data_IF_179788426366
#
_entry.id   IF_179788426366
#
_cell.length_a   1.000
_cell.length_b   1.000
_cell.length_c   1.000
_cell.angle_alpha   90.00
_cell.angle_beta   90.00
_cell.angle_gamma   90.00
#
_symmetry.space_group_name_H-M   'P 1'
#
loop_
_entity.id
_entity.type
_entity.pdbx_description
1 polymer ?
#
# COMPACT_ATOMS: atom_id res chain seq x y z
N UNK A 1 11.38 -8.00 15.16
CA UNK A 1 11.03 -6.49 14.82
C UNK A 1 9.24 -6.64 14.45
N UNK A 2 8.25 -6.34 15.55
CA UNK A 2 6.51 -6.34 15.39
C UNK A 2 5.94 -5.30 14.93
N UNK A 3 5.10 -5.18 14.54
CA UNK A 3 3.77 -4.49 14.33
C UNK A 3 3.22 -4.21 15.81
N UNK A 4 3.57 -3.08 17.30
CA UNK A 4 2.69 -3.15 18.35
C UNK A 4 1.28 -2.40 17.69
N UNK A 5 0.93 -1.59 16.82
CA UNK A 5 -0.40 -1.21 16.50
C UNK A 5 -1.19 -2.15 16.10
N UNK A 6 -1.29 -3.64 15.81
CA UNK A 6 -1.65 -4.57 15.54
C UNK A 6 -1.49 -5.44 16.50
N UNK A 7 -3.32 -5.25 17.48
CA UNK A 7 -3.15 -6.29 18.53
C UNK A 7 -3.38 -7.74 18.70
N UNK A 8 -2.77 -8.25 17.41
CA UNK A 8 -3.06 -9.84 17.54
C UNK A 8 -1.25 -9.74 16.58
N UNK A 9 -0.21 -9.03 16.79
CA UNK A 9 1.04 -9.14 16.36
C UNK A 9 1.84 -9.00 17.80
N UNK A 10 1.04 -8.06 18.50
CA UNK A 10 1.25 -7.58 20.04
C UNK A 10 1.34 -9.08 20.79
N UNK A 11 0.01 -9.79 20.52
CA UNK A 11 0.05 -10.87 21.80
C UNK A 11 0.99 -11.84 21.01
N UNK A 12 1.34 -11.66 20.21
CA UNK A 12 2.06 -13.24 19.62
C UNK A 12 3.51 -12.58 19.85
N UNK A 13 3.82 -11.18 20.35
CA UNK A 13 5.23 -10.91 20.80
C UNK A 13 5.04 -11.17 21.94
N UNK A 14 4.18 -11.40 22.96
CA UNK A 14 3.93 -11.23 24.46
C UNK A 14 4.77 -12.99 24.50
N UNK A 15 4.33 -13.53 23.74
CA UNK A 15 4.97 -15.58 24.18
C UNK A 15 6.17 -15.92 23.46
N UNK A 16 6.82 -14.95 22.83
CA UNK A 16 8.30 -15.16 22.82
C UNK A 16 9.27 -15.28 23.51
N UNK A 17 9.92 -15.93 23.39
CA UNK A 17 11.53 -15.79 24.69
C UNK A 17 12.57 -14.82 23.77
N UNK A 18 12.39 -14.35 22.33
CA UNK A 18 13.42 -13.70 22.00
C UNK A 18 13.21 -12.40 22.60
N UNK A 19 14.47 -10.95 22.31
CA UNK A 19 13.95 -10.37 22.39
C UNK A 19 13.36 -9.58 21.14
N UNK A 20 12.49 -8.45 21.19
CA UNK A 20 11.93 -7.83 20.47
C UNK A 20 11.70 -6.12 20.56
N UNK A 21 11.35 -6.15 19.14
CA UNK A 21 11.71 -4.66 18.71
C UNK A 21 10.01 -4.50 18.21
N UNK A 22 9.23 -3.47 18.82
CA UNK A 22 8.46 -2.90 18.67
C UNK A 22 8.50 -1.55 17.95
N UNK A 23 7.63 -1.95 16.37
CA UNK A 23 7.33 -0.36 15.66
C UNK A 23 5.61 -0.33 15.52
N UNK A 24 5.05 1.16 15.20
CA UNK A 24 4.05 1.61 14.99
C UNK A 24 3.95 3.22 14.53
N UNK A 25 2.98 3.38 14.55
CA UNK A 25 3.05 5.01 14.58
C UNK A 25 2.19 5.93 15.60
N UNK A 26 2.74 6.63 16.10
CA UNK A 26 2.64 7.24 17.17
C UNK A 26 2.25 8.80 17.29
N UNK A 27 1.15 8.38 16.41
CA UNK A 27 -0.30 9.89 15.96
C UNK A 27 -1.44 9.59 15.50
N UNK A 28 -2.45 10.16 15.84
CA UNK A 28 -3.49 9.89 14.79
C UNK A 28 -3.20 10.86 13.53
N UNK A 29 -3.45 9.24 12.66
CA UNK A 29 -3.84 10.34 11.09
C UNK A 29 -4.71 10.27 10.91
N UNK A 30 -5.91 10.48 11.67
CA UNK A 30 -7.04 11.34 10.99
C UNK A 30 -7.56 10.76 10.05
N UNK A 31 -7.35 9.27 9.43
CA UNK A 31 -8.02 8.29 8.36
C UNK A 31 -8.95 7.99 8.78
N UNK A 32 -9.92 8.12 7.61
CA UNK A 32 -11.22 6.98 7.59
C UNK A 32 -11.67 6.42 7.98
N UNK A 33 -12.53 5.76 8.66
CA UNK A 33 -12.55 4.32 9.66
C UNK A 33 -13.30 3.32 8.49
N UNK A 34 -12.72 2.27 8.46
CA UNK A 34 -13.54 0.88 7.55
C UNK A 34 -14.86 0.96 8.27
N UNK A 35 -15.52 0.86 7.14
CA UNK A 35 -17.30 -0.02 8.02
C UNK A 35 -16.54 -1.23 8.67
N UNK A 36 -16.14 -2.26 8.32
CA UNK A 36 -16.06 -3.91 8.73
C UNK A 36 -14.21 -3.66 9.08
N UNK A 37 -14.22 -3.79 10.55
CA UNK A 37 -12.93 -3.46 11.71
C UNK A 37 -12.59 -5.07 11.75
N UNK A 38 -11.21 -5.53 11.34
CA UNK A 38 -10.59 -6.88 11.96
C UNK A 38 -10.52 -6.62 13.30
N UNK A 39 -10.22 -7.97 14.15
CA UNK A 39 -9.38 -7.80 15.26
C UNK A 39 -10.08 -7.00 16.55
N UNK A 40 -11.26 -6.47 16.96
CA UNK A 40 -12.17 -6.11 17.53
C UNK A 40 -12.03 -6.28 18.81
N UNK A 41 -11.46 -7.86 19.15
CA UNK A 41 -11.91 -8.46 20.90
C UNK A 41 -10.14 -8.60 20.96
N UNK A 42 -10.34 -8.66 22.31
CA UNK A 42 -9.04 -8.63 22.94
C UNK A 42 -8.49 -10.29 23.35
N UNK A 43 -7.59 -10.36 22.56
CA UNK A 43 -6.61 -11.74 22.47
C UNK A 43 -6.23 -12.46 23.84
N UNK A 44 -6.42 -11.58 24.85
CA UNK A 44 -5.90 -12.62 26.17
C UNK A 44 -7.57 -12.68 26.70
N UNK A 45 -8.54 -12.00 26.80
CA UNK A 45 -9.91 -12.04 27.52
C UNK A 45 -10.83 -12.23 26.66
N UNK A 46 -10.86 -12.10 25.54
CA UNK A 46 -11.76 -11.60 24.27
C UNK A 46 -13.24 -10.66 24.87
N UNK A 47 -12.71 -9.79 25.40
CA UNK A 47 -13.75 -8.06 25.89
C UNK A 47 -13.12 -7.47 24.24
N UNK A 48 -14.25 -6.46 24.30
CA UNK A 48 -13.97 -5.72 23.12
C UNK A 48 -13.06 -4.39 23.04
N UNK A 49 -11.66 -3.98 22.22
CA UNK A 49 -10.85 -3.51 22.46
C UNK A 49 -11.48 -1.63 22.54
N UNK A 50 -10.50 -1.23 23.35
CA UNK A 50 -11.07 0.35 23.06
C UNK A 50 -9.74 1.13 22.52
N UNK A 51 -10.15 2.25 21.58
CA UNK A 51 -8.66 2.52 20.78
C UNK A 51 -8.88 4.33 21.23
N UNK A 52 -7.46 4.75 21.15
CA UNK A 52 -7.18 6.05 21.34
C UNK A 52 -7.41 6.77 20.19
N UNK A 53 -7.17 6.27 19.12
CA UNK A 53 -7.23 6.03 17.43
C UNK A 53 -6.65 4.86 17.05
N UNK A 54 -7.43 4.94 15.93
CA UNK A 54 -7.03 3.81 14.93
C UNK A 54 -6.91 4.49 13.50
N UNK A 55 -5.83 3.88 12.97
CA UNK A 55 -5.44 4.28 11.34
C UNK A 55 -6.42 3.65 10.12
N UNK A 56 -6.43 2.29 10.22
CA UNK A 56 -6.63 1.66 9.72
C UNK A 56 -7.04 0.21 9.81
N UNK A 57 -8.11 -0.60 9.54
CA UNK A 57 -8.37 -2.06 10.35
C UNK A 57 -8.09 -1.82 12.01
N UNK A 58 -7.19 -2.89 12.54
CA UNK A 58 -7.56 -2.96 13.44
C UNK A 58 -5.99 -2.45 13.85
N UNK A 59 -4.98 -1.65 13.31
CA UNK A 59 -4.24 -1.03 13.45
C UNK A 59 -4.64 0.51 14.41
N UNK A 60 -3.88 0.35 15.44
CA UNK A 60 -4.13 2.13 15.93
C UNK A 60 -3.44 1.93 17.80
N UNK A 61 -4.07 2.71 18.42
CA UNK A 61 -3.75 2.82 20.01
C UNK A 61 -4.61 2.18 20.36
N UNK A 62 -4.53 0.81 21.13
CA UNK A 62 -5.89 0.05 21.72
C UNK A 62 -5.15 0.06 23.20
N UNK A 63 -6.13 -0.19 23.89
CA UNK A 63 -6.29 -1.06 25.45
C UNK A 63 -7.50 -1.83 25.56
N UNK A 64 -7.23 -2.82 26.08
CA UNK A 64 -8.48 -4.01 26.86
C UNK A 64 -8.70 -3.23 28.07
N UNK A 65 -10.38 -3.14 28.53
CA UNK A 65 -10.63 -2.20 29.67
C UNK A 65 -10.64 -3.41 30.51
N UNK A 66 -11.08 -4.99 30.04
CA UNK A 66 -11.09 -5.61 31.21
C UNK A 66 -9.89 -6.58 32.16
N UNK A 67 -9.01 -6.50 30.81
CA UNK A 67 -7.80 -7.05 31.04
C UNK A 67 -6.15 -6.00 31.40
N UNK A 68 -6.54 -4.79 30.82
CA UNK A 68 -4.91 -4.19 30.55
C UNK A 68 -4.17 -4.41 29.47
N UNK A 69 -4.82 -5.40 28.69
CA UNK A 69 -3.71 -5.07 27.17
C UNK A 69 -4.04 -4.51 26.20
N UNK A 70 -2.69 -3.86 26.26
CA UNK A 70 -2.78 -2.39 25.71
C UNK A 70 -1.30 -2.45 24.50
N UNK A 71 -1.58 -1.49 23.97
CA UNK A 71 0.04 -1.14 22.77
C UNK A 71 1.10 -1.09 23.54
N UNK A 72 1.94 -1.91 23.07
CA UNK A 72 3.16 -1.92 24.06
C UNK A 72 3.40 -0.48 24.15
N UNK A 73 4.67 0.10 24.76
CA UNK A 73 6.02 1.12 24.09
C UNK A 73 6.43 0.49 22.67
N UNK A 74 6.48 1.79 21.83
CA UNK A 74 7.38 1.78 20.70
C UNK A 74 8.80 2.26 20.95
N UNK A 75 9.66 0.70 20.61
CA UNK A 75 10.97 1.29 20.39
C UNK A 75 11.56 2.03 18.83
N UNK A 76 10.41 1.88 18.30
CA UNK A 76 10.88 2.62 16.46
C UNK A 76 9.20 3.59 16.46
N UNK A 77 9.31 4.59 16.30
CA UNK A 77 7.98 5.17 16.18
C UNK A 77 7.88 5.97 14.89
N UNK A 78 7.07 6.19 13.95
CA UNK A 78 6.67 7.45 12.76
C UNK A 78 5.84 8.06 13.42
N UNK A 79 6.44 10.05 13.22
CA UNK A 79 5.69 10.79 14.13
C UNK A 79 6.00 11.75 12.69
N UNK A 80 5.11 13.11 12.36
CA UNK A 80 4.92 14.32 11.73
C UNK A 80 4.36 13.57 10.39
N UNK A 81 3.99 12.24 10.10
CA UNK A 81 3.43 11.63 8.89
C UNK A 81 2.89 12.65 8.17
N UNK A 82 3.12 12.81 6.91
CA UNK A 82 2.42 13.44 5.59
C UNK A 82 2.39 12.53 4.79
N UNK A 83 1.04 12.31 4.31
CA UNK A 83 0.31 11.50 2.93
C UNK A 83 -0.14 12.35 1.65
N UNK A 84 0.44 12.40 1.07
CA UNK A 84 -0.25 12.80 -0.17
C UNK A 84 0.40 11.77 -1.93
N UNK A 85 -0.77 12.19 -2.55
CA UNK A 85 -1.37 11.62 -3.94
C UNK A 85 0.36 10.79 -4.74
N UNK A 86 1.14 11.33 -4.76
CA UNK A 86 2.12 11.62 -5.06
C UNK A 86 3.90 10.86 -4.36
N UNK A 87 3.19 10.76 -2.86
CA UNK A 87 4.31 10.47 -2.05
C UNK A 87 3.88 10.84 -1.03
N UNK A 88 4.82 9.71 0.17
CA UNK A 88 4.50 10.02 2.14
C UNK A 88 5.74 10.07 2.18
N UNK A 89 5.75 11.38 3.53
CA UNK A 89 7.03 11.07 4.93
C UNK A 89 6.69 11.07 5.89
N UNK A 90 7.76 10.91 6.52
CA UNK A 90 7.41 10.71 8.38
C UNK A 90 9.09 10.98 8.75
N UNK A 91 8.89 11.44 10.54
CA UNK A 91 10.15 11.07 10.85
C UNK A 91 10.55 10.08 11.87
N UNK A 92 11.48 8.93 11.58
CA UNK A 92 11.20 7.83 12.45
C UNK A 92 12.83 8.10 13.01
N UNK A 93 11.91 7.84 14.69
CA UNK A 93 12.59 7.79 15.99
C UNK A 93 12.64 6.35 16.34
N UNK A 94 14.35 5.95 16.50
CA UNK A 94 14.15 4.64 16.93
C UNK A 94 15.52 4.76 18.18
N UNK A 95 16.59 3.97 18.84
CA UNK A 95 16.99 3.57 19.60
C UNK A 95 18.58 3.88 19.17
N UNK A 96 18.69 4.15 17.92
CA UNK A 96 20.13 4.59 17.47
C UNK A 96 19.94 5.69 16.56
N UNK A 97 18.84 6.63 16.81
CA UNK A 97 18.71 7.75 16.50
C UNK A 97 17.30 7.78 15.21
N UNK A 98 17.09 9.18 14.66
CA UNK A 98 15.69 9.64 14.17
C UNK A 98 16.49 9.85 12.84
N UNK A 99 15.60 9.31 11.70
CA UNK A 99 16.06 9.35 10.59
C UNK A 99 14.76 10.72 9.42
N UNK A 100 14.54 11.48 8.54
CA UNK A 100 13.16 11.62 7.81
C UNK A 100 13.70 10.32 6.71
N UNK A 101 12.23 9.76 6.84
CA UNK A 101 12.13 9.07 5.54
C UNK A 101 11.23 9.37 4.71
N UNK A 102 11.56 9.86 2.91
CA UNK A 102 10.98 10.10 2.40
C UNK A 102 10.67 8.81 1.43
N UNK A 103 9.64 8.99 0.57
CA UNK A 103 9.28 8.09 -0.65
C UNK A 103 8.18 8.41 -1.69
N UNK A 104 8.12 7.89 -2.76
CA UNK A 104 7.39 7.90 -4.21
C UNK A 104 6.39 7.09 -4.01
N UNK A 105 5.61 6.83 -2.83
CA UNK A 105 4.51 5.94 -2.58
C UNK A 105 3.38 6.13 -1.49
N UNK A 106 2.11 6.16 -2.16
CA UNK A 106 1.04 6.66 -1.49
C UNK A 106 0.67 5.68 -0.50
N UNK A 107 0.00 5.99 0.39
CA UNK A 107 -1.19 5.28 1.35
C UNK A 107 -0.15 5.06 2.68
N UNK A 108 -1.25 4.83 3.55
CA UNK A 108 -0.78 4.78 5.29
C UNK A 108 -0.30 3.21 5.26
N UNK A 109 -0.36 2.28 4.42
CA UNK A 109 -0.17 1.10 4.75
C UNK A 109 1.54 1.34 4.28
N UNK A 110 2.15 2.14 3.73
CA UNK A 110 3.74 2.29 3.58
C UNK A 110 4.37 2.47 4.24
N UNK A 111 3.67 3.63 5.09
CA UNK A 111 4.15 3.84 6.56
C UNK A 111 5.03 3.16 7.49
N UNK A 112 3.88 1.90 7.65
CA UNK A 112 4.05 0.60 8.20
C UNK A 112 5.29 -0.11 7.35
N UNK A 113 5.16 -0.36 6.25
CA UNK A 113 6.02 -1.23 5.60
C UNK A 113 7.69 -0.63 5.89
N UNK A 114 7.55 0.98 5.31
CA UNK A 114 8.68 1.51 5.25
C UNK A 114 9.35 1.81 6.49
N UNK A 115 8.41 2.19 8.16
CA UNK A 115 8.91 1.97 9.10
C UNK A 115 9.51 0.63 10.20
N UNK A 116 8.65 -0.62 9.48
CA UNK A 116 9.45 -1.61 9.16
C UNK A 116 10.72 -2.49 8.97
N UNK A 117 10.69 -1.59 7.78
CA UNK A 117 12.03 -2.09 6.79
C UNK A 117 13.33 -0.81 7.72
N UNK A 118 13.16 0.26 8.17
CA UNK A 118 13.42 0.94 8.99
C UNK A 118 14.03 0.76 10.20
N UNK A 119 13.06 -0.31 11.17
CA UNK A 119 13.67 -1.10 12.29
C UNK A 119 14.30 -2.14 12.50
N UNK A 120 14.38 -2.72 11.21
CA UNK A 120 15.44 -3.65 10.53
C UNK A 120 16.22 -3.37 10.47
N UNK A 121 16.49 -2.35 9.60
CA UNK A 121 17.56 -1.85 8.91
C UNK A 121 18.65 -1.22 10.05
N UNK A 122 18.08 -0.84 11.40
CA UNK A 122 18.17 -0.13 12.53
C UNK A 122 19.16 -1.15 13.24
N UNK A 123 18.14 -2.56 13.23
CA UNK A 123 18.82 -3.50 14.05
C UNK A 123 20.28 -3.75 13.53
N UNK A 124 20.53 -4.12 12.41
CA UNK A 124 21.54 -4.26 11.71
C UNK A 124 22.53 -3.28 11.40
N UNK A 125 22.51 -2.18 11.94
CA UNK A 125 23.42 -0.97 11.58
C UNK A 125 23.44 -0.36 9.98
N UNK A 126 22.48 -0.41 9.89
CA UNK A 126 22.37 -0.19 7.80
C UNK A 126 22.14 1.84 8.49
N UNK A 127 22.67 2.22 7.85
CA UNK A 127 22.81 3.80 8.23
C UNK A 127 21.27 3.85 7.34
N UNK A 128 20.96 5.66 7.88
CA UNK A 128 19.56 5.73 7.56
C UNK A 128 19.65 6.21 6.50
N UNK A 129 20.55 7.41 5.69
CA UNK A 129 21.21 7.52 4.39
C UNK A 129 21.12 6.08 3.49
N UNK A 130 21.51 5.22 3.86
CA UNK A 130 21.89 4.42 2.70
C UNK A 130 20.52 3.50 2.96
N UNK A 131 19.22 3.44 3.63
CA UNK A 131 18.00 2.88 3.42
C UNK A 131 17.31 3.85 2.40
N UNK A 132 17.45 5.36 2.81
CA UNK A 132 17.00 6.68 2.03
C UNK A 132 17.07 6.30 0.46
N UNK A 133 18.70 6.17 0.37
CA UNK A 133 19.32 5.73 -1.33
C UNK A 133 17.93 4.33 -1.89
N UNK A 134 18.02 3.38 -1.08
CA UNK A 134 17.60 2.19 -1.59
C UNK A 134 16.06 2.11 -2.04
N UNK A 135 15.04 3.42 -0.71
CA UNK A 135 14.31 3.82 -1.28
C UNK A 135 13.87 4.61 -2.49
N UNK A 136 15.08 5.52 -2.36
CA UNK A 136 14.91 6.51 -3.70
C UNK A 136 15.13 5.73 -5.21
N UNK A 137 15.72 4.80 -4.95
CA UNK A 137 16.04 3.56 -6.03
C UNK A 137 15.04 2.76 -6.19
N UNK A 138 14.08 2.16 -5.63
CA UNK A 138 12.88 0.92 -5.54
C UNK A 138 12.26 1.48 -6.35
N UNK A 139 12.29 0.89 -7.32
CA UNK A 139 11.06 0.56 -8.60
C UNK A 139 10.05 -0.18 -8.53
N UNK A 140 8.93 -0.25 -8.19
CA UNK A 140 7.52 -0.57 -7.42
C UNK A 140 7.41 -1.59 -8.85
N UNK A 141 7.46 -3.32 -8.95
CA UNK A 141 7.32 -3.87 -10.03
C UNK A 141 6.00 -4.92 -9.57
N UNK A 142 5.74 -5.47 -10.46
CA UNK A 142 5.09 -6.71 -10.38
C UNK A 142 3.22 -6.11 -9.66
N UNK A 143 3.21 -5.44 -10.05
CA UNK A 143 1.28 -4.46 -9.90
C UNK A 143 1.86 -4.60 -8.38
N UNK A 144 2.35 -4.04 -7.82
CA UNK A 144 2.15 -2.84 -6.28
C UNK A 144 2.90 -1.85 -6.42
N UNK A 145 2.05 -0.65 -6.84
CA UNK A 145 2.13 0.58 -7.05
C UNK A 145 2.72 0.94 -8.29
N UNK A 146 2.54 -0.50 -9.21
CA UNK A 146 3.22 0.02 -10.50
C UNK A 146 2.86 1.51 -11.30
N UNK A 147 3.19 1.91 -11.66
CA UNK A 147 2.86 3.49 -12.97
C UNK A 147 3.28 2.87 -14.33
N UNK A 148 2.38 3.09 -15.17
CA UNK A 148 2.36 2.94 -16.61
C UNK A 148 1.97 4.41 -16.56
N UNK A 149 2.38 4.82 -18.45
CA UNK A 149 2.23 5.85 -19.16
C UNK A 149 1.05 5.40 -20.63
N UNK A 150 -0.03 4.97 -20.86
CA UNK A 150 -1.10 4.53 -21.43
C UNK A 150 -1.85 5.28 -21.57
N UNK A 151 -2.13 5.76 -23.50
CA UNK A 151 -2.75 6.56 -24.17
C UNK A 151 -2.32 8.30 -22.96
N UNK A 152 -1.07 8.65 -22.83
CA UNK A 152 -0.32 9.87 -22.38
C UNK A 152 -1.45 9.83 -20.87
N UNK A 153 -1.79 8.96 -20.16
CA UNK A 153 -2.22 9.18 -18.86
C UNK A 153 -1.60 8.11 -17.82
N UNK A 154 -1.13 8.62 -16.31
CA UNK A 154 -0.74 7.79 -15.21
C UNK A 154 -1.72 7.28 -14.72
N UNK A 155 -1.25 6.03 -15.01
CA UNK A 155 -1.89 4.39 -14.98
C UNK A 155 -1.40 3.87 -13.45
N UNK A 156 -1.85 3.91 -12.24
CA UNK A 156 -1.65 3.33 -11.08
C UNK A 156 -1.85 1.47 -11.33
N UNK A 157 -1.45 1.09 -11.48
CA UNK A 157 -2.03 -0.98 -11.14
C UNK A 157 -1.35 -1.15 -9.82
N UNK A 158 -2.42 -1.78 -9.02
CA UNK A 158 -2.25 -2.28 -7.84
C UNK A 158 -2.72 -3.71 -7.32
N UNK A 159 -2.11 -4.72 -6.52
CA UNK A 159 -2.78 -5.67 -5.97
C UNK A 159 -3.58 -5.38 -4.73
N UNK A 160 -4.98 -5.35 -4.93
CA UNK A 160 -5.86 -6.00 -3.45
C UNK A 160 -6.15 -7.70 -3.61
N UNK A 161 -6.08 -7.88 -2.40
CA UNK A 161 -6.76 -9.48 -2.37
C UNK A 161 -7.52 -9.91 -1.04
N UNK A 162 -7.71 -8.57 -0.62
CA UNK A 162 -9.04 -8.74 0.12
C UNK A 162 -9.42 -7.52 0.39
N UNK A 163 -10.33 -7.38 1.51
CA UNK A 163 -11.34 -5.98 1.48
C UNK A 163 -10.66 -4.73 2.09
N UNK A 164 -9.37 -5.42 3.10
CA UNK A 164 -8.27 -4.43 3.61
C UNK A 164 -7.64 -3.38 2.82
N UNK A 165 -7.26 -4.72 1.47
CA UNK A 165 -6.30 -3.96 0.38
C UNK A 165 -6.91 -3.29 -0.22
N UNK A 166 -8.76 -3.63 -0.56
CA UNK A 166 -9.39 -2.88 -1.39
C UNK A 166 -9.38 -1.64 -1.20
N UNK A 167 -10.07 -1.44 0.54
CA UNK A 167 -10.09 -0.44 1.32
C UNK A 167 -8.70 0.69 1.52
N UNK A 168 -7.74 -0.02 0.93
CA UNK A 168 -6.60 0.75 0.89
C UNK A 168 -6.52 1.57 -0.23
N UNK A 169 -6.54 0.82 -1.68
CA UNK A 169 -6.49 1.36 -2.84
C UNK A 169 -7.96 2.75 -2.65
N UNK A 170 -8.52 2.19 -2.48
CA UNK A 170 -9.66 3.42 -2.24
C UNK A 170 -9.55 4.50 -1.57
N UNK A 171 -8.90 4.69 -0.45
CA UNK A 171 -7.92 5.60 0.30
C UNK A 171 -7.20 6.64 -0.88
N UNK A 172 -6.27 5.57 -1.22
CA UNK A 172 -5.00 6.27 -2.57
C UNK A 172 -5.74 7.16 -3.97
N UNK A 173 -7.14 6.04 -4.11
CA UNK A 173 -7.72 7.05 -4.98
C UNK A 173 -8.40 8.32 -4.60
N UNK A 174 -8.78 8.30 -3.27
CA UNK A 174 -9.12 9.79 -3.29
C UNK A 174 -8.76 11.05 -2.55
N UNK A 175 -7.08 10.46 -2.27
CA UNK A 175 -6.25 11.64 -2.09
C UNK A 175 -5.78 11.93 -3.35
N UNK A 176 -6.27 11.53 -4.49
CA UNK A 176 -6.57 12.39 -5.88
C UNK A 176 -7.63 13.21 -6.24
N UNK A 177 -7.76 14.52 -5.98
CA UNK A 177 -8.80 15.29 -5.96
C UNK A 177 -9.15 15.37 -7.77
N UNK A 178 -8.80 15.14 -8.78
CA UNK A 178 -8.57 15.35 -9.99
C UNK A 178 -9.56 14.04 -10.72
N UNK A 179 -10.03 14.39 -11.79
CA UNK A 179 -10.84 13.64 -12.67
C UNK A 179 -10.32 12.24 -13.08
N UNK A 180 -10.41 11.38 -12.99
CA UNK A 180 -10.19 9.97 -12.65
C UNK A 180 -10.93 8.91 -13.00
N UNK A 181 -9.92 7.37 -13.68
CA UNK A 181 -11.15 6.38 -13.75
C UNK A 181 -10.53 5.17 -13.49
N UNK A 182 -11.10 4.39 -12.49
CA UNK A 182 -11.15 3.60 -11.69
C UNK A 182 -11.67 1.99 -12.40
N UNK A 183 -10.32 1.25 -12.82
CA UNK A 183 -11.24 -0.06 -12.80
C UNK A 183 -10.88 -0.92 -11.48
N UNK A 184 -11.99 -1.79 -11.94
CA UNK A 184 -11.65 -3.27 -10.44
C UNK A 184 -11.65 -4.50 -11.11
N UNK A 185 -10.67 -5.30 -10.83
CA UNK A 185 -10.82 -6.30 -11.64
C UNK A 185 -10.48 -7.81 -10.59
N UNK A 186 -11.63 -8.35 -10.65
CA UNK A 186 -11.75 -9.61 -9.66
C UNK A 186 -11.72 -11.00 -10.68
N UNK A 187 -11.10 -11.86 -10.22
CA UNK A 187 -11.35 -12.94 -10.16
C UNK A 187 -11.95 -14.16 -9.30
N UNK A 188 -11.88 -15.04 -9.57
CA UNK A 188 -12.40 -16.47 -8.36
C UNK A 188 -11.64 -17.50 -8.57
N UNK A 189 -10.47 -17.21 -8.89
CA UNK A 189 -9.18 -18.61 -9.43
C UNK A 189 -8.97 -19.44 -7.90
N UNK A 190 -8.45 -20.58 -8.49
CA UNK A 190 -7.88 -21.25 -7.27
C UNK A 190 -7.23 -19.96 -6.27
N UNK A 191 -6.48 -19.36 -6.83
CA UNK A 191 -5.25 -18.43 -5.89
C UNK A 191 -6.05 -17.12 -5.09
N UNK A 192 -7.71 -16.94 -6.01
CA UNK A 192 -8.37 -15.86 -6.05
C UNK A 192 -9.05 -16.44 -4.28
N UNK A 193 -9.50 -18.14 -4.05
CA UNK A 193 -10.31 -18.50 -3.32
C UNK A 193 -12.00 -18.43 -4.42
N UNK A 194 -12.98 -19.29 -4.35
CA UNK A 194 -13.76 -19.09 -4.95
C UNK A 194 -14.94 -18.16 -4.42
N UNK A 195 -15.04 -18.11 -2.89
CA UNK A 195 -15.81 -17.06 -2.18
C UNK A 195 -15.54 -15.74 -2.67
N UNK A 196 -16.73 -14.75 -2.89
CA UNK A 196 -16.46 -13.58 -3.30
C UNK A 196 -17.29 -12.73 -2.54
N UNK A 197 -18.14 -13.29 -1.44
CA UNK A 197 -18.73 -12.48 -0.56
C UNK A 197 -18.03 -11.53 0.06
N UNK A 198 -16.54 -11.36 0.34
CA UNK A 198 -15.94 -10.54 0.98
C UNK A 198 -16.04 -9.05 0.09
N UNK A 199 -16.29 -8.88 -1.23
CA UNK A 199 -16.75 -7.95 -1.64
C UNK A 199 -17.69 -6.92 -1.16
N UNK A 200 -18.57 -7.56 -0.22
CA UNK A 200 -19.25 -6.63 0.73
C UNK A 200 -18.91 -5.86 1.60
N UNK A 201 -17.84 -6.24 2.24
CA UNK A 201 -17.06 -5.84 3.10
C UNK A 201 -15.42 -4.27 2.72
N UNK A 202 -15.68 -3.92 1.40
CA UNK A 202 -14.85 -3.46 0.92
C UNK A 202 -16.06 -1.81 0.74
N UNK A 203 -15.17 -0.82 0.76
CA UNK A 203 -15.89 0.37 1.35
C UNK A 203 -16.27 1.01 0.14
N UNK A 204 -16.67 0.76 -0.93
CA UNK A 204 -17.07 1.34 -2.27
C UNK A 204 -17.98 2.60 -2.26
N UNK A 205 -18.74 2.51 -1.14
CA UNK A 205 -19.46 3.86 -0.66
C UNK A 205 -19.15 5.52 -0.79
N UNK A 206 -17.32 5.20 -0.23
CA UNK A 206 -16.32 6.43 -0.08
C UNK A 206 -16.76 6.85 -1.57
N UNK A 207 -16.68 6.14 -2.79
CA UNK A 207 -15.93 6.55 -4.30
C UNK A 207 -17.76 7.77 -4.36
N UNK A 208 -18.38 7.17 -3.80
CA UNK A 208 -19.86 7.57 -4.37
C UNK A 208 -19.64 9.45 -3.97
N UNK A 209 -20.15 9.86 -5.02
CA UNK A 209 -20.32 11.74 -5.07
C UNK A 209 -18.81 12.09 -5.53
N UNK A 210 -18.07 11.60 -5.64
CA UNK A 210 -16.76 12.44 -6.42
C UNK A 210 -16.94 12.40 -7.86
N UNK A 211 -16.75 13.86 -7.83
CA UNK A 211 -17.10 14.59 -9.49
C UNK A 211 -15.81 14.26 -10.39
N UNK A 212 -16.29 14.08 -11.98
CA UNK A 212 -15.27 13.37 -12.85
C UNK A 212 -14.64 11.71 -12.74
N UNK A 213 -15.19 10.74 -11.48
CA UNK A 213 -15.20 9.77 -11.45
C UNK A 213 -15.43 8.94 -12.40
N UNK A 214 -15.07 8.00 -13.05
CA UNK A 214 -15.49 6.92 -14.00
C UNK A 214 -14.96 5.78 -13.32
N UNK A 215 -16.14 4.71 -13.48
CA UNK A 215 -15.78 2.76 -12.62
C UNK A 215 -16.11 2.22 -14.13
N UNK A 216 -15.35 1.31 -13.49
CA UNK A 216 -15.40 0.45 -14.40
C UNK A 216 -15.26 -1.54 -14.14
N UNK A 217 -15.76 -1.99 -13.52
CA UNK A 217 -15.70 -3.82 -13.04
C UNK A 217 -15.47 -4.68 -14.79
N UNK A 218 -14.52 -5.22 -14.35
CA UNK A 218 -13.36 -6.05 -14.84
C UNK A 218 -13.17 -7.64 -14.61
N UNK A 219 -12.69 -8.42 -15.46
CA UNK A 219 -12.04 -9.51 -15.12
C UNK A 219 -13.45 -10.57 -14.66
N UNK A 220 -13.58 -12.30 -14.18
CA UNK A 220 -14.14 -13.30 -14.08
C UNK A 220 -15.62 -12.73 -13.40
N UNK A 221 -15.50 -11.97 -12.46
CA UNK A 221 -17.18 -11.84 -11.58
C UNK A 221 -16.90 -10.54 -11.83
N UNK A 222 -16.68 -9.63 -12.63
CA UNK A 222 -17.45 -8.20 -13.10
C UNK A 222 -18.64 -8.09 -13.06
N UNK A 223 -19.24 -8.80 -13.25
CA UNK A 223 -20.53 -8.70 -12.86
C UNK A 223 -21.24 -8.56 -11.19
N UNK A 224 -20.99 -9.40 -10.32
CA UNK A 224 -20.59 -9.12 -9.14
C UNK A 224 -20.18 -8.16 -8.53
N UNK A 225 -18.79 -7.55 -9.31
CA UNK A 225 -18.70 -6.52 -8.68
C UNK A 225 -19.36 -5.25 -9.29
N UNK A 226 -19.82 -5.02 -10.48
CA UNK A 226 -20.88 -4.01 -10.87
C UNK A 226 -22.18 -4.24 -10.19
N UNK A 227 -22.61 -5.05 -9.72
CA UNK A 227 -23.89 -5.33 -8.32
C UNK A 227 -23.18 -4.77 -7.27
N UNK A 228 -22.22 -4.92 -6.54
CA UNK A 228 -21.43 -4.88 -5.49
C UNK A 228 -21.35 -3.01 -5.62
N UNK A 229 -20.63 -2.39 -6.92
CA UNK A 229 -20.79 -0.92 -6.77
C UNK A 229 -22.17 0.09 -7.15
N UNK A 230 -22.86 -0.62 -7.91
CA UNK A 230 -24.40 -0.22 -8.15
C UNK A 230 -24.85 -0.15 -6.75
N UNK A 231 -24.90 -1.17 -5.37
CA UNK A 231 -25.34 -1.22 -4.67
C UNK A 231 -24.62 0.21 -3.57
N UNK A 232 -23.32 0.34 -4.07
CA UNK A 232 -22.60 1.96 -3.29
C UNK A 232 -22.95 2.82 -3.54
N UNK A 233 -24.18 3.18 -4.69
CA UNK A 233 -23.84 4.65 -5.38
C UNK A 233 -23.39 4.59 -6.82
N UNK A 234 -22.66 3.54 -7.09
CA UNK A 234 -21.71 4.22 -8.37
C UNK A 234 -22.46 3.28 -9.60
N UNK A 235 -22.45 4.08 -11.17
CA UNK A 235 -22.43 3.84 -12.12
C UNK A 235 -21.20 2.50 -12.56
N UNK A 236 -21.25 1.70 -13.12
CA UNK A 236 -19.88 0.87 -13.37
C UNK A 236 -20.26 0.25 -14.81
N UNK A 237 -19.08 0.55 -15.85
CA UNK A 237 -19.27 -0.03 -16.71
C UNK A 237 -18.22 -1.80 -16.75
N UNK A 238 -19.45 -2.34 -17.58
CA UNK A 238 -18.79 -3.46 -17.56
C UNK A 238 -17.35 -3.88 -18.83
N UNK A 239 -16.38 -4.21 -18.52
CA UNK A 239 -15.12 -3.93 -19.18
C UNK A 239 -14.49 -5.65 -19.49
N UNK A 240 -14.21 -5.94 -20.59
CA UNK A 240 -13.34 -7.45 -20.41
C UNK A 240 -11.81 -7.65 -20.16
N UNK A 241 -11.27 -6.31 -20.78
CA UNK A 241 -9.61 -5.80 -20.29
C UNK A 241 -9.26 -4.66 -20.17
N UNK A 242 -8.68 -4.20 -19.83
CA UNK A 242 -7.84 -2.79 -19.66
C UNK A 242 -8.01 -1.91 -20.89
N UNK A 243 -7.41 -2.51 -22.49
CA UNK A 243 -7.79 -1.89 -23.56
C UNK A 243 -9.62 -1.27 -23.56
N UNK A 244 -10.11 -2.35 -23.41
CA UNK A 244 -11.50 -2.33 -23.07
C UNK A 244 -11.91 -0.74 -22.26
N UNK A 245 -11.66 -0.38 -20.95
CA UNK A 245 -11.06 0.68 -19.95
C UNK A 245 -10.76 1.77 -20.66
N UNK A 246 -9.74 1.85 -21.36
CA UNK A 246 -9.31 2.57 -22.09
C UNK A 246 -9.85 3.44 -23.67
N UNK A 247 -10.28 2.35 -23.89
CA UNK A 247 -10.85 2.84 -25.12
C UNK A 247 -12.88 2.91 -24.57
N UNK A 248 -13.13 3.67 -22.93
CA UNK A 248 -14.22 4.21 -22.99
C UNK A 248 -14.09 5.66 -22.19
N UNK A 249 -12.92 6.36 -22.18
CA UNK A 249 -12.54 6.93 -21.45
C UNK A 249 -12.41 8.85 -22.10
N UNK A 250 -12.75 8.72 -23.37
CA UNK A 250 -13.85 9.69 -23.77
C UNK A 250 -14.50 10.68 -23.13
N UNK A 251 -14.23 12.49 -23.26
CA UNK A 251 -15.03 13.25 -22.38
C UNK A 251 -14.23 13.18 -20.79
N UNK A 252 -12.60 12.38 -20.49
CA UNK A 252 -12.10 12.47 -19.39
C UNK A 252 -11.16 13.34 -19.90
N UNK A 253 -10.61 14.81 -19.07
CA UNK A 253 -9.24 15.08 -19.56
C UNK A 253 -8.58 13.79 -19.88
N UNK A 254 -7.41 15.00 -20.78
CA UNK A 254 -6.23 13.81 -21.10
C UNK A 254 -5.38 13.61 -19.97
N UNK A 255 -5.35 14.50 -19.18
CA UNK A 255 -4.15 14.34 -17.75
C UNK A 255 -5.34 14.05 -16.25
N UNK A 256 -6.65 13.10 -16.67
CA UNK A 256 -7.20 12.44 -16.08
C UNK A 256 -6.21 10.74 -15.70
N UNK A 257 -5.64 10.70 -14.08
CA UNK A 257 -5.42 9.22 -13.83
C UNK A 257 -6.36 8.37 -13.95
N UNK A 258 -5.71 7.17 -14.16
CA UNK A 258 -5.97 5.72 -14.48
C UNK A 258 -5.68 5.15 -13.23
N UNK A 259 -6.48 4.09 -12.21
CA UNK A 259 -6.36 3.63 -11.02
C UNK A 259 -7.09 2.13 -11.46
N UNK A 260 -6.36 1.27 -11.89
CA UNK A 260 -6.41 0.07 -11.91
C UNK A 260 -6.36 -1.33 -10.82
N UNK A 261 -7.19 -1.90 -10.35
CA UNK A 261 -6.83 -3.01 -9.01
C UNK A 261 -7.27 -4.05 -9.39
N UNK A 262 -6.55 -4.75 -9.01
CA UNK A 262 -6.64 -6.43 -9.69
C UNK A 262 -6.73 -7.33 -8.39
N UNK A 263 -7.18 -8.47 -7.55
CA UNK A 263 -6.86 -9.50 -7.14
C UNK A 263 -6.20 -10.39 -7.92
N UNK A 264 -5.15 -11.14 -6.54
CA UNK A 264 -4.41 -11.93 -7.32
C UNK A 264 -4.15 -12.56 -8.89
N UNK A 265 -4.91 -13.47 -8.97
CA UNK A 265 -5.00 -14.08 -10.40
C UNK A 265 -5.60 -12.95 -11.54
N UNK A 266 -6.42 -12.18 -11.28
CA UNK A 266 -6.40 -10.86 -12.45
C UNK A 266 -5.33 -9.97 -12.58
N UNK A 267 -4.38 -10.49 -11.69
CA UNK A 267 -3.34 -9.15 -11.78
C UNK A 267 -2.41 -9.38 -12.98
N UNK A 268 -1.68 -10.78 -12.69
CA UNK A 268 -0.93 -11.14 -14.15
C UNK A 268 -1.23 -10.61 -15.66
N UNK A 269 -2.60 -10.95 -16.00
CA UNK A 269 -3.16 -10.63 -17.35
C UNK A 269 -3.04 -9.19 -17.50
N UNK A 270 -3.73 -8.20 -16.45
CA UNK A 270 -3.86 -6.98 -16.55
C UNK A 270 -2.64 -6.32 -16.43
N UNK A 271 -1.72 -7.44 -15.91
CA UNK A 271 0.00 -5.95 -15.83
C UNK A 271 0.53 -6.27 -17.41
N UNK A 272 0.36 -7.72 -17.69
CA UNK A 272 0.75 -7.70 -19.13
C UNK A 272 0.40 -6.83 -20.65
N UNK A 273 -1.36 -6.60 -20.59
CA UNK A 273 -1.48 -5.90 -21.03
C UNK A 273 -1.10 -3.67 -20.74
N UNK A 274 -1.50 -4.21 -19.75
CA UNK A 274 -0.97 -2.94 -19.24
C UNK A 274 0.40 -1.97 -20.46
N UNK A 275 1.55 -3.20 -19.82
CA UNK A 275 2.67 -2.97 -20.50
C UNK A 275 2.79 -2.99 -21.53
N UNK A 276 1.72 -4.15 -22.76
CA UNK A 276 1.58 -3.64 -23.85
C UNK A 276 0.66 -2.39 -24.89
N UNK A 277 -0.10 -1.75 -23.76
CA UNK A 277 -0.42 -0.25 -24.49
C UNK A 277 0.08 0.39 -23.78
N UNK A 278 1.41 0.31 -22.69
CA UNK A 278 2.18 1.61 -22.65
C UNK A 278 3.36 1.14 -23.64
N UNK A 279 4.03 0.51 -24.15
CA UNK A 279 4.97 0.35 -25.39
C UNK A 279 4.49 0.08 -26.65
N UNK A 280 3.10 0.22 -27.19
CA UNK A 280 2.22 0.53 -27.93
C UNK A 280 2.44 2.12 -28.52
N UNK A 281 2.06 2.94 -27.35
CA UNK A 281 2.36 4.24 -27.32
C UNK A 281 3.66 4.68 -27.30
N UNK A 282 4.56 5.18 -28.15
CA UNK A 282 6.03 5.98 -28.23
C UNK A 282 6.09 5.94 -26.44
N UNK A 283 7.26 5.39 -25.84
CA UNK A 283 8.24 5.68 -24.88
C UNK A 283 8.46 7.10 -24.34
N UNK A 284 6.84 6.95 -23.88
CA UNK A 284 6.94 8.84 -22.78
C UNK A 284 7.64 8.70 -21.45
N UNK A 285 8.83 9.73 -21.44
CA UNK A 285 9.63 9.97 -20.43
C UNK A 285 9.79 9.04 -19.66
N UNK A 286 10.93 8.86 -19.29
CA UNK A 286 11.71 7.92 -18.04
C UNK A 286 10.84 9.00 -16.83
N UNK A 287 11.53 8.03 -15.93
CA UNK A 287 10.98 8.20 -14.73
C UNK A 287 11.75 9.61 -14.20
N UNK A 288 10.57 10.30 -13.32
CA UNK A 288 11.13 11.72 -13.17
C UNK A 288 12.33 11.71 -11.89
N UNK A 289 13.40 11.43 -12.56
CA UNK A 289 14.33 11.36 -11.76
C UNK A 289 14.78 12.36 -10.98
N UNK A 290 14.95 13.00 -9.66
CA UNK A 290 15.28 14.24 -9.22
C UNK A 290 17.13 14.60 -9.85
N UNK A 291 16.88 15.42 -10.66
CA UNK A 291 17.88 15.80 -11.13
C UNK A 291 19.54 15.73 -10.23
N UNK A 292 20.43 15.45 -10.14
CA UNK A 292 21.68 15.10 -9.45
C UNK A 292 22.52 16.34 -9.48
N UNK A 293 22.24 16.89 -8.09
CA UNK A 293 23.27 18.07 -7.65
C UNK A 293 24.74 18.25 -7.62
N UNK A 294 24.52 18.90 -8.87
CA UNK A 294 26.77 18.84 -9.66
C UNK A 294 27.28 19.05 -8.50
N UNK A 295 28.42 18.30 -8.26
CA UNK A 295 29.73 18.76 -7.89
C UNK A 295 29.95 18.09 -6.48
N UNK A 296 30.82 17.03 -6.43
CA UNK A 296 32.37 17.01 -5.60
C UNK A 296 33.14 15.90 -6.44
N UNK A 297 33.86 16.01 -7.00
CA UNK A 297 34.97 15.11 -8.36
C UNK A 297 35.92 14.84 -6.88
N UNK A 298 36.44 13.35 -6.44
CA UNK A 298 37.18 13.27 -5.41
C UNK A 298 37.65 11.37 -5.97
N UNK A 299 38.40 11.46 -6.56
CA UNK A 299 39.91 10.72 -6.92
C UNK A 299 40.28 9.70 -6.02
N UNK A 300 39.58 8.39 -5.57
CA UNK A 300 39.91 7.62 -4.43
C UNK A 300 39.77 6.53 -5.08
N UNK A 301 41.04 5.29 -5.38
CA UNK A 301 40.72 3.85 -5.88
C UNK A 301 40.93 3.24 -4.77
N UNK A 302 39.59 2.22 -4.47
CA UNK A 302 40.26 1.11 -3.09
C UNK A 302 39.85 -0.09 -4.17
N UNK A 303 40.62 -1.33 -3.77
CA UNK A 303 40.93 -2.34 -4.53
C UNK A 303 40.13 -2.97 -4.00
N UNK A 304 39.50 -4.30 -4.73
CA UNK A 304 38.22 -5.30 -4.45
C UNK A 304 38.87 -6.22 -3.59
N UNK A 305 38.73 -6.57 -2.49
CA UNK A 305 39.08 -8.12 -1.57
C UNK A 305 37.46 -8.55 -1.88
N UNK A 306 38.21 -10.19 -2.84
CA UNK A 306 37.39 -11.39 -2.78
C UNK A 306 37.15 -11.90 -1.65
N UNK A 307 36.29 -12.06 -0.96
CA UNK A 307 35.83 -13.19 0.02
C UNK A 307 34.28 -14.13 -0.36
N UNK A 308 34.72 -15.14 -0.31
CA UNK A 308 33.55 -16.42 -0.10
C UNK A 308 32.57 -16.03 0.58
N UNK A 309 31.08 -16.22 0.77
CA UNK A 309 30.18 -16.44 1.24
C UNK A 309 29.01 -17.32 0.37
N UNK A 310 28.90 -18.56 1.56
CA UNK A 310 28.25 -19.35 1.69
C UNK A 310 27.00 -19.35 1.51
N UNK A 311 25.60 -20.08 0.41
CA UNK A 311 24.69 -19.83 0.84
C UNK A 311 23.90 -20.13 2.03
N UNK A 312 22.77 -18.97 2.54
CA UNK A 312 22.40 -19.40 3.58
C UNK A 312 20.66 -19.78 3.16
N UNK A 313 20.99 -21.29 3.59
CA UNK A 313 19.26 -21.89 3.82
C UNK A 313 18.44 -21.76 4.62
N UNK A 314 17.69 -21.22 4.12
CA UNK A 314 16.37 -20.82 4.86
C UNK A 314 15.20 -22.22 4.73
N UNK A 315 15.42 -23.04 5.75
CA UNK A 315 14.09 -23.76 5.93
C UNK A 315 12.96 -23.19 6.02
N UNK A 316 11.35 -23.96 5.60
CA UNK A 316 9.95 -23.36 5.53
C UNK A 316 9.46 -23.52 6.79
#
# INVERSE_FOLDING_TARGET
VFNADDPLCAAIAERVGNPTVAFGVDEDLHLPQNTVADAQMCQRCSAMLEYAYRQYGQLGSYCCPACGFARPSLDCAARDVHLGADGLSFAAHGPRGDAEIKAPFSGAYMVYNLLATWAAADLVSVPAEALQRAIDAFDPRNGRLQEFAVAGRRTLLNLAKNPTGFNQNIKIILQDEGPKAVAFFVNDKEGDGRDVSWLWDIDFEELAGQSGLRVFAGGIRKNDVQVRLKYAGLDAALVDDAAGMFAQLDGLPADARAYVIANYTALPPVHAELGRLADGGQAAGAPLSPKPSEGLSGSGGVQAAEDDAAPLVIAH
#
